data_IF_721039125720
#
_entry.id   IF_721039125720
#
_cell.length_a   1.000
_cell.length_b   1.000
_cell.length_c   1.000
_cell.angle_alpha   90.00
_cell.angle_beta   90.00
_cell.angle_gamma   90.00
#
_symmetry.space_group_name_H-M   'P 1'
#
loop_
_entity.id
_entity.type
_entity.pdbx_description
1 polymer ?
#
# COMPACT_ATOMS: atom_id res chain seq x y z
N UNK A 1 53.01 29.44 -25.77
CA UNK A 1 52.18 29.00 -24.54
C UNK A 1 50.89 28.84 -24.41
N UNK A 2 50.44 27.41 -24.12
CA UNK A 2 49.50 26.71 -24.30
C UNK A 2 49.20 27.34 -22.95
N UNK A 3 47.77 27.27 -22.98
CA UNK A 3 46.48 27.18 -21.96
C UNK A 3 45.55 26.33 -22.42
N UNK A 4 44.42 25.52 -21.01
CA UNK A 4 43.38 24.81 -21.36
C UNK A 4 43.58 23.85 -21.52
N UNK A 5 42.94 22.46 -20.78
CA UNK A 5 42.39 22.52 -19.92
C UNK A 5 42.55 21.47 -18.94
N UNK A 6 42.42 21.73 -17.82
CA UNK A 6 42.18 19.72 -17.12
C UNK A 6 40.22 19.85 -17.30
N UNK A 7 40.24 18.51 -18.43
CA UNK A 7 38.76 18.16 -18.14
C UNK A 7 39.11 17.48 -16.49
N UNK A 8 38.68 17.84 -15.90
CA UNK A 8 37.19 17.05 -14.86
C UNK A 8 36.64 16.10 -15.14
N UNK A 9 37.21 14.80 -15.81
CA UNK A 9 36.05 13.75 -16.18
C UNK A 9 35.03 13.65 -14.98
N UNK A 10 34.17 14.31 -14.98
CA UNK A 10 33.39 14.06 -13.38
C UNK A 10 33.21 12.71 -13.35
N UNK A 11 32.24 12.30 -12.19
CA UNK A 11 32.02 10.80 -11.67
C UNK A 11 30.87 10.82 -12.41
N UNK A 12 30.54 10.16 -13.29
CA UNK A 12 29.34 9.54 -13.93
C UNK A 12 29.68 8.25 -12.84
N UNK A 13 29.52 8.36 -11.75
CA UNK A 13 28.24 7.34 -10.88
C UNK A 13 27.46 7.18 -11.99
N UNK A 14 27.25 5.88 -12.52
CA UNK A 14 25.93 4.95 -12.83
C UNK A 14 24.99 5.02 -11.57
N UNK A 15 24.24 6.10 -11.03
CA UNK A 15 23.05 5.91 -10.59
C UNK A 15 22.36 4.63 -11.43
N UNK A 16 22.59 3.02 -10.61
CA UNK A 16 21.92 2.45 -11.23
C UNK A 16 20.42 3.00 -10.40
N UNK A 17 19.31 3.56 -11.27
CA UNK A 17 18.08 4.03 -11.19
C UNK A 17 17.23 2.94 -9.90
N UNK A 18 16.90 3.01 -8.60
CA UNK A 18 16.21 2.16 -8.11
C UNK A 18 14.62 2.96 -8.51
N UNK A 19 14.30 1.96 -9.48
CA UNK A 19 12.96 2.07 -10.67
C UNK A 19 12.42 1.52 -9.25
N UNK A 20 11.88 2.14 -8.35
CA UNK A 20 10.64 1.78 -6.98
C UNK A 20 10.49 3.03 -6.00
N UNK A 21 9.24 3.34 -6.03
CA UNK A 21 8.21 3.96 -5.44
C UNK A 21 8.41 3.13 -4.02
N UNK A 22 8.87 3.78 -2.74
CA UNK A 22 8.59 3.55 -1.30
C UNK A 22 8.20 4.22 -0.71
N UNK A 23 6.80 3.99 0.07
CA UNK A 23 6.35 5.53 0.96
C UNK A 23 5.39 4.33 2.10
N UNK A 24 5.45 5.98 3.20
CA UNK A 24 4.04 4.97 3.61
C UNK A 24 2.77 5.96 3.86
N UNK A 25 1.33 4.61 4.30
CA UNK A 25 0.40 5.40 4.39
C UNK A 25 -0.24 5.25 5.58
N UNK A 26 -0.44 6.16 7.04
CA UNK A 26 -0.94 6.38 8.40
C UNK A 26 -2.41 5.65 8.24
N UNK A 27 -2.24 4.85 9.62
CA UNK A 27 -4.04 4.25 9.37
C UNK A 27 -4.89 5.33 9.32
N UNK A 28 -5.67 5.47 8.37
CA UNK A 28 -6.95 6.14 8.58
C UNK A 28 -7.92 5.59 9.36
N UNK A 29 -8.49 4.24 9.66
CA UNK A 29 -9.74 3.68 10.69
C UNK A 29 -9.42 2.50 10.26
N UNK A 30 -9.98 1.84 11.34
CA UNK A 30 -9.87 0.43 11.62
C UNK A 30 -11.02 -0.05 11.83
N UNK A 31 -12.04 -0.95 11.16
CA UNK A 31 -13.17 -1.86 10.74
C UNK A 31 -13.47 -2.58 10.55
N UNK A 32 -14.62 -3.43 10.56
CA UNK A 32 -15.51 -4.27 9.49
C UNK A 32 -16.03 -3.88 8.68
N UNK A 33 -14.73 -4.12 7.01
CA UNK A 33 -15.76 -3.14 6.00
C UNK A 33 -14.41 -3.74 4.91
N UNK A 34 -15.46 -4.47 3.98
CA UNK A 34 -14.45 -5.51 3.22
C UNK A 34 -14.81 -5.53 1.91
N UNK A 35 -14.85 -4.23 0.87
CA UNK A 35 -16.04 -4.09 0.12
C UNK A 35 -15.67 -4.72 -1.28
N UNK A 36 -14.15 -5.22 -1.21
CA UNK A 36 -13.74 -6.76 -2.05
C UNK A 36 -14.63 -8.25 -2.15
N UNK A 37 -14.33 -8.47 -0.43
CA UNK A 37 -14.96 -10.06 -0.67
C UNK A 37 -16.16 -9.93 0.11
N UNK A 38 -16.28 -8.91 0.79
CA UNK A 38 -18.22 -8.80 1.21
C UNK A 38 -18.63 -7.40 0.88
N UNK A 39 -18.87 -7.09 -0.43
CA UNK A 39 -19.31 -5.25 -0.46
C UNK A 39 -20.87 -5.29 -0.16
N UNK A 40 -21.05 -4.20 0.16
CA UNK A 40 -22.01 -4.07 1.19
C UNK A 40 -22.70 -4.12 2.41
N UNK A 41 -21.90 -5.07 3.27
CA UNK A 41 -21.98 -5.87 4.72
C UNK A 41 -20.97 -4.48 5.18
N UNK A 42 -21.90 -3.93 6.32
CA UNK A 42 -21.65 -2.82 7.39
C UNK A 42 -20.82 -3.53 8.54
N UNK A 43 -20.45 -4.77 8.57
CA UNK A 43 -20.37 -6.31 9.50
C UNK A 43 -19.57 -7.21 9.28
N UNK A 44 -18.35 -6.94 7.68
CA UNK A 44 -17.86 -8.06 7.53
C UNK A 44 -17.12 -8.84 8.54
N UNK A 45 -16.77 -10.29 8.40
CA UNK A 45 -16.28 -11.20 9.57
C UNK A 45 -14.76 -11.08 9.92
N UNK A 46 -13.84 -10.23 8.85
CA UNK A 46 -12.72 -10.01 9.33
C UNK A 46 -12.78 -8.18 9.40
N UNK A 47 -11.90 -7.51 10.70
CA UNK A 47 -11.36 -6.41 10.74
C UNK A 47 -9.99 -6.47 10.19
N UNK A 48 -10.17 -4.85 9.87
CA UNK A 48 -9.57 -4.23 8.30
C UNK A 48 -8.68 -3.40 9.48
N UNK A 49 -7.17 -2.73 9.00
CA UNK A 49 -6.80 -1.78 8.78
C UNK A 49 -6.99 -0.63 7.74
N UNK A 50 -7.44 -0.15 7.67
CA UNK A 50 -7.47 0.85 6.31
C UNK A 50 -6.93 2.15 6.00
N UNK A 51 -6.22 2.44 5.26
CA UNK A 51 -5.59 3.59 4.62
C UNK A 51 -5.41 4.06 3.13
N UNK A 52 -4.84 5.17 2.53
CA UNK A 52 -5.38 5.96 1.59
C UNK A 52 -6.25 6.68 1.38
N UNK A 53 -6.80 6.82 0.04
CA UNK A 53 -7.89 7.93 0.18
C UNK A 53 -8.69 7.49 0.85
N UNK A 54 -9.59 9.05 1.32
CA UNK A 54 -11.16 9.14 2.11
C UNK A 54 -12.06 8.65 1.81
N UNK A 55 -12.25 8.19 0.35
CA UNK A 55 -13.60 7.46 -0.21
C UNK A 55 -13.99 6.17 0.18
N UNK A 56 -12.94 5.43 0.67
CA UNK A 56 -13.27 4.25 1.53
C UNK A 56 -14.83 4.14 2.48
N UNK A 57 -15.41 3.10 1.39
CA UNK A 57 -16.85 2.66 1.65
C UNK A 57 -17.24 1.37 1.93
N UNK A 58 -18.57 0.69 2.31
CA UNK A 58 -18.79 -0.74 2.65
C UNK A 58 -19.00 -1.43 1.15
N UNK A 59 -19.57 -0.79 0.31
CA UNK A 59 -19.56 -1.14 -0.97
C UNK A 59 -18.80 -1.03 -2.23
N UNK A 60 -17.95 -0.23 -2.27
CA UNK A 60 -16.99 0.46 -3.17
C UNK A 60 -17.73 -0.35 -4.89
N UNK A 61 -18.44 -0.17 -5.36
CA UNK A 61 -19.03 -0.93 -6.89
C UNK A 61 -18.07 -0.43 -7.72
N UNK A 62 -16.93 -1.02 -8.14
CA UNK A 62 -16.34 -0.79 -9.66
C UNK A 62 -16.85 -0.39 -10.96
N UNK A 63 -18.11 -0.46 -11.05
CA UNK A 63 -18.64 0.54 -12.13
C UNK A 63 -19.03 1.59 -11.69
N UNK A 64 -19.10 2.35 -10.59
CA UNK A 64 -19.54 3.35 -10.51
C UNK A 64 -18.59 4.33 -9.08
N UNK A 65 -17.96 3.72 -8.26
CA UNK A 65 -16.83 4.24 -7.24
C UNK A 65 -15.78 4.04 -7.99
N UNK A 66 -15.21 5.66 -8.01
CA UNK A 66 -13.28 5.57 -8.21
C UNK A 66 -12.99 6.32 -7.09
N UNK A 67 -11.91 5.76 -6.68
CA UNK A 67 -11.31 6.23 -5.40
C UNK A 67 -10.46 7.84 -5.86
N UNK A 68 -10.00 7.58 -7.04
CA UNK A 68 -9.26 9.05 -7.65
C UNK A 68 -10.34 10.12 -7.61
N UNK A 69 -11.79 9.67 -8.00
CA UNK A 69 -12.68 11.10 -8.25
C UNK A 69 -13.19 11.50 -7.06
N UNK A 70 -13.04 10.66 -5.81
CA UNK A 70 -13.89 10.35 -5.25
C UNK A 70 -13.69 10.74 -3.93
N UNK A 71 -12.37 10.93 -3.74
CA UNK A 71 -11.33 11.21 -2.73
C UNK A 71 -11.02 12.71 -2.32
N UNK A 72 -11.36 13.38 -1.57
CA UNK A 72 -10.31 14.85 -1.47
C UNK A 72 -9.19 14.71 -0.74
N UNK A 73 -8.51 13.21 0.59
CA UNK A 73 -7.56 13.42 0.93
C UNK A 73 -7.19 11.70 0.99
N UNK A 74 -5.56 11.92 1.19
CA UNK A 74 -5.13 10.87 1.59
C UNK A 74 -4.68 10.06 2.67
N UNK A 75 -4.05 9.29 3.42
CA UNK A 75 -3.12 9.03 4.48
C UNK A 75 -1.62 8.78 4.19
N UNK A 76 -1.59 8.93 2.80
CA UNK A 76 -0.12 8.44 2.09
C UNK A 76 0.80 9.82 1.79
N UNK A 77 2.07 9.48 1.87
CA UNK A 77 2.92 10.29 2.05
C UNK A 77 2.77 11.07 0.58
N UNK A 78 2.76 10.21 -0.49
CA UNK A 78 2.32 11.05 -1.73
C UNK A 78 1.16 11.50 -1.69
N UNK A 79 1.06 12.63 -2.11
CA UNK A 79 -0.66 13.48 -1.91
C UNK A 79 -1.48 13.19 -3.32
N UNK A 80 -0.90 12.89 -4.22
CA UNK A 80 -1.23 12.57 -5.45
C UNK A 80 -2.32 10.45 -5.39
N UNK A 81 -1.71 9.76 -4.16
CA UNK A 81 -2.40 8.34 -4.09
C UNK A 81 -3.31 8.66 -3.36
N UNK A 82 -4.48 8.61 -3.70
CA UNK A 82 -5.75 8.48 -3.90
C UNK A 82 -6.19 7.01 -3.52
N UNK A 83 -5.34 6.13 -3.46
CA UNK A 83 -5.29 4.43 -3.58
C UNK A 83 -6.12 4.03 -1.99
N UNK A 84 -7.00 3.23 -2.26
CA UNK A 84 -7.37 2.44 -1.05
C UNK A 84 -6.83 0.88 -0.77
N UNK A 85 -5.80 0.81 0.31
CA UNK A 85 -5.12 -0.18 1.31
C UNK A 85 -6.02 -0.48 2.01
N UNK A 86 -6.08 -2.29 2.30
CA UNK A 86 -6.43 -2.80 3.47
C UNK A 86 -5.66 -3.88 3.70
N UNK A 87 -5.67 -4.05 5.25
CA UNK A 87 -5.07 -5.32 5.35
C UNK A 87 -5.90 -5.60 6.33
N UNK A 88 -6.15 -7.44 6.83
CA UNK A 88 -6.33 -7.77 8.25
C UNK A 88 -5.40 -7.80 9.67
N UNK A 89 -6.12 -7.43 10.18
CA UNK A 89 -5.68 -6.75 11.76
C UNK A 89 -5.51 -8.23 12.60
N UNK A 90 -4.12 -7.93 13.01
CA UNK A 90 -3.03 -8.99 13.48
C UNK A 90 -3.73 -8.82 15.33
N UNK A 91 -4.47 -10.42 15.74
CA UNK A 91 -4.58 -10.05 17.50
C UNK A 91 -3.61 -11.35 17.90
N UNK A 92 -2.79 -10.39 19.39
CA UNK A 92 -2.34 -12.09 20.23
C UNK A 92 -3.16 -12.00 20.97
N UNK A 93 -2.97 -13.42 20.90
CA UNK A 93 -3.98 -14.13 21.88
C UNK A 93 -2.96 -14.94 23.16
N UNK A 94 -3.55 -14.16 24.41
CA UNK A 94 -2.24 -14.13 25.20
C UNK A 94 -3.33 -15.32 26.38
N UNK A 95 -2.17 -15.89 27.10
CA UNK A 95 -2.49 -17.29 27.61
C UNK A 95 -3.78 -17.37 28.57
N UNK A 96 -4.40 -16.19 28.91
CA UNK A 96 -6.21 -15.85 30.17
C UNK A 96 -7.02 -16.24 28.89
N UNK A 97 -6.52 -15.91 27.64
CA UNK A 97 -7.67 -16.41 26.49
C UNK A 97 -8.12 -14.61 26.15
N UNK A 98 -7.63 -13.28 26.24
CA UNK A 98 -7.85 -12.49 26.02
C UNK A 98 -7.45 -12.18 24.90
N UNK A 99 -7.71 -11.28 23.59
CA UNK A 99 -7.39 -10.57 22.39
C UNK A 99 -6.80 -9.49 22.90
N UNK A 100 -5.37 -9.05 22.03
CA UNK A 100 -4.88 -7.85 22.48
C UNK A 100 -4.68 -7.25 20.56
N UNK A 101 -5.01 -6.60 19.77
CA UNK A 101 -4.35 -5.55 18.54
C UNK A 101 -2.97 -6.02 19.01
N UNK A 102 -2.38 -6.08 17.77
CA UNK A 102 -1.00 -5.88 17.62
C UNK A 102 -1.07 -4.78 16.90
N UNK A 103 -0.51 -3.53 17.49
CA UNK A 103 0.18 -2.07 17.32
C UNK A 103 1.20 -2.39 15.79
N UNK A 104 0.62 -1.91 14.53
CA UNK A 104 1.65 -1.57 13.52
C UNK A 104 2.37 -0.89 13.79
N UNK A 105 3.67 -1.02 13.65
CA UNK A 105 5.03 0.73 13.68
C UNK A 105 5.00 0.28 12.25
N UNK A 106 6.07 2.26 11.92
CA UNK A 106 5.83 2.66 10.79
C UNK A 106 7.55 1.47 10.14
N UNK A 107 7.95 1.39 8.75
CA UNK A 107 8.87 0.79 8.27
C UNK A 107 9.98 1.70 8.48
N UNK A 108 11.54 1.05 8.69
CA UNK A 108 12.67 2.02 8.79
C UNK A 108 12.60 2.94 7.66
N UNK A 109 12.82 3.81 7.83
CA UNK A 109 13.18 5.42 7.36
C UNK A 109 12.00 5.83 6.97
N UNK A 110 10.84 5.83 7.69
CA UNK A 110 9.74 5.86 6.84
C UNK A 110 8.64 6.66 8.36
N UNK A 111 8.29 7.87 7.98
CA UNK A 111 7.16 8.54 9.15
C UNK A 111 5.73 7.73 8.87
N UNK A 112 5.12 6.99 9.63
CA UNK A 112 3.76 7.27 9.46
C UNK A 112 3.01 6.76 11.32
N UNK A 113 2.04 7.17 11.64
CA UNK A 113 0.96 6.19 12.71
C UNK A 113 0.24 5.34 12.02
N UNK A 114 0.97 3.89 12.68
CA UNK A 114 0.33 2.72 12.46
C UNK A 114 0.51 2.31 10.61
N UNK A 115 -1.00 1.93 10.32
CA UNK A 115 -0.51 1.79 8.58
C UNK A 115 0.20 0.41 8.00
N UNK A 116 0.42 1.21 6.65
CA UNK A 116 1.69 0.48 5.49
C UNK A 116 2.62 1.05 5.10
N UNK A 117 3.48 0.11 4.32
CA UNK A 117 4.27 0.73 3.53
C UNK A 117 3.78 0.07 2.08
N UNK A 118 3.55 0.83 1.14
CA UNK A 118 3.51 0.69 -0.03
C UNK A 118 4.77 0.90 -0.87
N UNK A 119 4.84 -0.40 -2.00
CA UNK A 119 6.12 -0.45 -2.99
C UNK A 119 5.22 -0.29 -4.21
N UNK A 120 5.84 -0.08 -5.13
CA UNK A 120 5.45 0.31 -6.39
C UNK A 120 7.10 -0.16 -7.09
N UNK A 121 7.29 -1.82 -7.35
CA UNK A 121 8.26 -1.95 -8.21
C UNK A 121 8.03 -2.46 -9.36
N UNK A 122 8.30 -1.76 -10.75
CA UNK A 122 8.48 -2.12 -12.13
C UNK A 122 9.29 -3.71 -12.13
N UNK A 123 9.06 -3.92 -13.18
CA UNK A 123 9.87 -5.75 -13.57
C UNK A 123 11.16 -4.72 -13.41
N UNK A 124 12.20 -6.23 -13.23
CA UNK A 124 13.76 -5.58 -13.50
C UNK A 124 14.10 -6.08 -14.67
N UNK A 125 13.53 -5.86 -15.65
CA UNK A 125 13.82 -6.32 -17.19
C UNK A 125 14.52 -5.53 -18.08
N UNK A 126 14.24 -4.11 -17.83
CA UNK A 126 14.25 -2.63 -18.20
C UNK A 126 13.72 -2.98 -19.42
N UNK A 127 12.78 -3.64 -20.07
CA UNK A 127 12.25 -3.68 -21.15
C UNK A 127 10.86 -3.09 -21.13
N UNK A 128 10.17 -4.11 -19.94
CA UNK A 128 8.80 -3.78 -19.58
C UNK A 128 8.39 -2.26 -19.47
N UNK A 129 7.07 -1.78 -20.25
CA UNK A 129 6.21 -0.30 -20.08
C UNK A 129 5.49 -0.72 -19.18
N UNK A 130 5.65 -0.24 -17.74
CA UNK A 130 4.63 -0.07 -16.69
C UNK A 130 3.75 0.91 -17.21
N UNK A 131 2.21 1.06 -17.12
CA UNK A 131 1.04 1.47 -17.38
C UNK A 131 0.37 1.40 -15.87
N UNK A 132 -0.67 2.87 -15.72
CA UNK A 132 -1.40 3.20 -14.26
C UNK A 132 -2.25 1.68 -14.64
N UNK A 133 -2.82 1.14 -13.47
CA UNK A 133 -4.33 0.12 -13.43
C UNK A 133 -5.28 1.24 -14.36
N UNK A 134 -6.16 -0.09 -14.56
CA UNK A 134 -7.41 0.27 -15.27
C UNK A 134 -8.11 0.96 -14.29
N UNK A 135 -9.03 1.89 -14.69
CA UNK A 135 -10.04 2.58 -13.26
C UNK A 135 -11.17 1.24 -13.19
N UNK A 136 -11.66 0.89 -11.68
CA UNK A 136 -12.13 -0.25 -10.82
C UNK A 136 -11.22 -1.47 -10.65
N UNK A 137 -9.56 -1.36 -11.14
CA UNK A 137 -9.03 -2.63 -10.83
C UNK A 137 -8.79 -2.86 -9.29
N UNK A 138 -9.14 -4.32 -8.61
CA UNK A 138 -8.83 -4.60 -7.18
C UNK A 138 -8.13 -5.46 -7.81
N UNK A 139 -7.37 -5.52 -6.14
CA UNK A 139 -6.70 -7.09 -5.53
C UNK A 139 -6.72 -7.83 -4.52
N UNK A 140 -6.70 -8.75 -4.78
CA UNK A 140 -6.90 -9.50 -3.61
C UNK A 140 -5.52 -10.09 -3.29
N UNK A 141 -4.26 -9.81 -2.62
CA UNK A 141 -3.31 -10.44 -2.42
C UNK A 141 -3.32 -11.52 -1.38
N UNK A 142 -2.93 -12.58 -1.27
CA UNK A 142 -2.60 -13.98 -0.40
C UNK A 142 -1.19 -13.86 -0.58
N UNK A 143 -0.83 -14.02 0.96
CA UNK A 143 0.68 -14.13 1.01
C UNK A 143 1.34 -15.75 0.62
N UNK A 144 1.94 -15.75 -0.33
CA UNK A 144 2.46 -16.92 -0.36
C UNK A 144 3.27 -18.00 0.85
N UNK A 145 3.11 -19.26 0.77
CA UNK A 145 3.35 -19.88 2.06
C UNK A 145 4.47 -19.75 2.60
N UNK A 146 4.69 -18.73 3.89
CA UNK A 146 6.01 -19.10 4.60
C UNK A 146 5.55 -19.71 5.85
N UNK A 147 5.73 -20.57 6.12
CA UNK A 147 5.66 -21.81 7.21
C UNK A 147 4.38 -22.18 7.74
N UNK A 148 2.97 -22.17 7.13
CA UNK A 148 1.96 -22.37 7.64
C UNK A 148 1.33 -21.72 8.96
N UNK A 149 2.06 -20.83 9.39
CA UNK A 149 1.46 -20.21 10.68
C UNK A 149 0.73 -18.42 9.71
N UNK A 150 1.31 -18.15 8.71
CA UNK A 150 0.45 -16.69 8.41
C UNK A 150 0.19 -16.75 7.23
N UNK A 151 -0.93 -17.82 6.90
CA UNK A 151 -1.41 -18.28 5.66
C UNK A 151 -2.37 -17.85 5.78
N UNK A 152 -3.10 -16.62 6.25
CA UNK A 152 -4.99 -16.04 6.35
C UNK A 152 -4.93 -14.67 6.57
N UNK A 153 -3.80 -13.94 6.06
CA UNK A 153 -3.53 -12.76 6.10
C UNK A 153 -3.90 -11.87 4.76
N UNK A 154 -4.55 -11.98 3.86
CA UNK A 154 -4.79 -11.69 2.99
C UNK A 154 -4.62 -9.60 2.58
N UNK A 155 -3.63 -9.38 2.05
CA UNK A 155 -3.48 -7.81 1.85
C UNK A 155 -4.68 -7.73 0.95
N UNK A 156 -5.26 -6.32 0.99
CA UNK A 156 -5.90 -6.05 0.02
C UNK A 156 -6.03 -4.42 -0.37
N UNK A 157 -6.40 -4.64 -2.11
CA UNK A 157 -6.14 -3.25 -2.65
C UNK A 157 -7.13 -2.42 -3.46
N UNK A 158 -7.47 -1.37 -4.11
CA UNK A 158 -8.29 -0.98 -5.02
C UNK A 158 -7.37 0.38 -5.03
N UNK A 159 -6.52 0.36 -6.47
CA UNK A 159 -5.86 1.44 -6.92
C UNK A 159 -6.85 2.35 -8.03
N UNK A 160 -5.68 3.24 -7.68
CA UNK A 160 -6.25 4.57 -8.28
C UNK A 160 -5.13 4.65 -9.48
#
# INVERSE_FOLDING_TARGET
>A
MKCKAITLALLAQAVSAQQMIRFSCSQLVVGRMDPLVNPGVAVSPHVHQIVGGNSFNVSMDPATHDPVRDSTCTSCTFSEDFSNYWTAVLYFRARNGTYKRVRQFPNVGLRADGGVTVYYIPPYDGKTTVTAFKPGFRMLNVPEQVDGWLDKIPGMMEVA
#
